data_IF_083497110718
#
_entry.id   IF_083497110718
#
_cell.length_a   1.000
_cell.length_b   1.000
_cell.length_c   1.000
_cell.angle_alpha   90.00
_cell.angle_beta   90.00
_cell.angle_gamma   90.00
#
_symmetry.space_group_name_H-M   'P 1'
#
loop_
_entity.id
_entity.type
_entity.pdbx_description
1 polymer ?
#
# COMPACT_ATOMS: atom_id res chain seq x y z
N UNK A 1 10.15 29.77 13.40
CA UNK A 1 11.47 29.03 13.17
C UNK A 1 10.91 28.34 11.50
N UNK A 2 11.53 29.41 10.99
CA UNK A 2 11.60 28.32 9.51
C UNK A 2 12.23 27.12 9.04
N UNK A 3 11.81 25.93 8.76
CA UNK A 3 12.16 24.71 8.14
C UNK A 3 12.55 24.90 6.75
N UNK A 4 13.37 25.89 6.00
CA UNK A 4 13.63 25.78 4.76
C UNK A 4 14.65 24.17 4.40
N UNK A 5 14.02 23.49 3.98
CA UNK A 5 15.18 22.46 3.27
C UNK A 5 15.23 22.54 1.92
N UNK A 6 16.12 23.39 1.46
CA UNK A 6 16.71 23.60 0.14
C UNK A 6 17.22 22.18 -0.39
N UNK A 7 16.47 21.68 -1.52
CA UNK A 7 17.19 20.69 -1.72
C UNK A 7 18.56 21.29 -2.67
N UNK A 8 19.28 19.75 -2.08
CA UNK A 8 20.68 19.97 -2.50
C UNK A 8 20.24 19.53 -3.86
N UNK A 9 20.49 20.68 -5.07
CA UNK A 9 20.75 20.35 -6.33
C UNK A 9 22.03 19.34 -6.86
N UNK A 10 22.41 17.97 -6.27
CA UNK A 10 23.49 17.55 -7.18
C UNK A 10 23.19 17.51 -8.35
N UNK A 11 24.29 18.18 -9.17
CA UNK A 11 24.55 18.35 -10.51
C UNK A 11 24.57 16.86 -11.05
N UNK A 12 24.12 16.09 -10.98
CA UNK A 12 24.19 15.07 -11.92
C UNK A 12 24.01 15.39 -13.30
N UNK A 13 25.03 15.65 -13.88
CA UNK A 13 24.80 16.08 -15.17
C UNK A 13 24.35 14.88 -16.41
N UNK A 14 23.05 14.90 -16.01
CA UNK A 14 22.32 14.12 -17.79
C UNK A 14 22.40 14.44 -18.87
N UNK A 15 23.74 13.96 -19.82
CA UNK A 15 24.35 14.51 -20.98
C UNK A 15 22.62 14.34 -21.88
N UNK A 16 22.69 15.61 -22.50
CA UNK A 16 21.89 15.88 -23.14
C UNK A 16 22.07 15.33 -24.70
N UNK A 17 21.45 14.11 -24.73
CA UNK A 17 20.57 13.33 -26.15
C UNK A 17 19.75 13.73 -26.59
N UNK A 18 20.65 14.82 -27.54
CA UNK A 18 19.78 15.43 -28.61
C UNK A 18 20.84 14.30 -29.72
N UNK A 19 19.88 13.49 -30.26
CA UNK A 19 20.29 12.51 -31.39
C UNK A 19 18.79 12.45 -32.00
N UNK A 20 18.71 13.20 -33.49
CA UNK A 20 17.18 12.70 -34.45
C UNK A 20 17.26 11.28 -34.59
N UNK A 21 16.53 10.92 -34.98
CA UNK A 21 15.83 9.84 -35.76
C UNK A 21 16.70 8.60 -35.60
N UNK A 22 15.86 7.55 -34.24
CA UNK A 22 15.81 6.35 -34.49
C UNK A 22 14.88 6.05 -33.36
N UNK A 23 14.50 4.77 -33.36
CA UNK A 23 13.42 4.40 -32.28
C UNK A 23 14.83 3.97 -30.96
N UNK A 24 15.27 4.47 -29.74
CA UNK A 24 16.26 3.74 -29.01
C UNK A 24 16.23 2.27 -28.74
N UNK A 25 16.22 1.46 -28.66
CA UNK A 25 16.84 0.30 -28.21
C UNK A 25 16.50 1.11 -26.38
N UNK A 26 15.93 -0.11 -25.90
CA UNK A 26 15.31 0.68 -24.25
C UNK A 26 17.01 0.63 -23.84
N UNK A 27 17.46 1.39 -23.56
CA UNK A 27 19.05 1.96 -22.87
C UNK A 27 18.65 1.37 -21.64
N UNK A 28 19.98 0.33 -21.10
CA UNK A 28 19.61 -0.39 -19.91
C UNK A 28 21.28 0.12 -19.75
N UNK A 29 20.90 0.16 -17.78
CA UNK A 29 21.95 1.20 -16.90
C UNK A 29 22.20 0.14 -15.84
N UNK A 30 23.12 0.25 -14.72
CA UNK A 30 23.31 -0.08 -13.47
C UNK A 30 22.40 1.22 -12.14
N UNK A 31 21.60 0.50 -11.09
CA UNK A 31 21.16 1.47 -10.55
C UNK A 31 21.25 0.41 -9.02
N UNK A 32 21.50 1.01 -8.50
CA UNK A 32 22.24 0.48 -7.09
C UNK A 32 22.94 -0.68 -6.89
N UNK A 33 23.46 -0.89 -7.91
CA UNK A 33 23.49 -2.45 -8.45
C UNK A 33 22.73 -3.54 -9.06
N UNK A 34 21.86 -2.63 -9.65
CA UNK A 34 20.93 -3.42 -10.48
C UNK A 34 20.82 -3.46 -11.34
N UNK A 35 20.32 -3.96 -12.46
CA UNK A 35 20.46 -3.42 -13.85
C UNK A 35 19.01 -3.25 -14.10
N UNK A 36 18.78 -1.90 -14.64
CA UNK A 36 17.44 -1.15 -14.89
C UNK A 36 17.79 -1.08 -16.57
N UNK A 37 15.98 -1.03 -17.00
CA UNK A 37 15.96 -0.44 -18.28
C UNK A 37 15.09 0.86 -18.22
N UNK A 38 15.35 1.49 -18.72
CA UNK A 38 14.85 2.70 -19.34
C UNK A 38 13.54 2.42 -20.02
N UNK A 39 12.62 2.77 -19.02
CA UNK A 39 11.23 2.53 -19.47
C UNK A 39 10.94 4.31 -20.50
N UNK A 40 10.20 4.06 -21.95
CA UNK A 40 9.03 5.21 -22.06
C UNK A 40 8.12 5.81 -21.37
N UNK A 41 7.26 6.67 -21.11
CA UNK A 41 6.74 7.40 -20.82
C UNK A 41 5.08 6.87 -20.66
N UNK A 42 4.87 6.23 -21.91
CA UNK A 42 3.66 5.59 -21.74
C UNK A 42 3.96 3.99 -21.69
N UNK A 43 5.26 3.71 -21.29
CA UNK A 43 5.24 2.16 -20.41
C UNK A 43 5.42 2.39 -18.92
N UNK A 44 5.85 3.52 -18.41
CA UNK A 44 6.03 3.93 -17.16
C UNK A 44 4.45 4.55 -16.50
N UNK A 45 3.38 4.59 -17.27
CA UNK A 45 2.07 4.91 -16.93
C UNK A 45 1.33 3.82 -16.61
N UNK A 46 1.75 3.28 -17.60
CA UNK A 46 0.85 1.55 -17.87
C UNK A 46 1.12 0.80 -16.68
N UNK A 47 2.68 0.83 -16.17
CA UNK A 47 3.30 -0.04 -15.35
C UNK A 47 2.61 0.58 -13.94
N UNK A 48 2.46 2.20 -13.79
CA UNK A 48 2.22 2.32 -12.67
C UNK A 48 0.58 2.33 -12.74
N UNK A 49 0.04 2.10 -13.51
CA UNK A 49 -1.56 1.62 -13.73
C UNK A 49 -1.68 0.18 -12.79
N UNK A 50 -0.91 -0.27 -13.51
CA UNK A 50 -1.08 -2.14 -13.41
C UNK A 50 -0.48 -2.58 -11.78
N UNK A 51 0.67 -1.59 -11.17
CA UNK A 51 0.84 -1.76 -9.61
C UNK A 51 -0.31 -1.12 -9.06
N UNK A 52 -0.82 0.27 -9.36
CA UNK A 52 -1.83 0.27 -8.18
C UNK A 52 -3.12 -0.59 -8.33
N UNK A 53 -3.31 -1.46 -9.27
CA UNK A 53 -4.09 -2.27 -9.36
C UNK A 53 -4.25 -3.38 -8.61
N UNK A 54 -2.44 -3.94 -8.73
CA UNK A 54 -2.24 -5.33 -7.85
C UNK A 54 -2.52 -4.35 -6.94
N UNK A 55 -1.41 -3.68 -6.04
CA UNK A 55 -1.62 -2.75 -4.92
C UNK A 55 -2.82 -3.22 -3.98
N UNK A 56 -3.96 -2.67 -4.67
CA UNK A 56 -5.49 -2.08 -4.32
C UNK A 56 -6.11 -3.55 -4.28
N UNK A 57 -5.49 -4.82 -4.69
CA UNK A 57 -6.10 -5.75 -4.80
C UNK A 57 -5.33 -6.57 -2.93
N UNK A 58 -4.17 -6.22 -3.65
CA UNK A 58 -3.64 -6.89 -2.01
C UNK A 58 -3.97 -5.98 -0.67
N UNK A 59 -4.52 -4.77 -0.73
CA UNK A 59 -5.11 -4.18 0.11
C UNK A 59 -6.28 -4.53 0.74
N UNK A 60 -7.04 -4.83 -0.11
CA UNK A 60 -8.75 -5.17 0.34
C UNK A 60 -8.60 -6.27 0.44
N UNK A 61 -7.78 -7.41 0.21
CA UNK A 61 -7.60 -9.12 0.87
C UNK A 61 -7.20 -8.37 2.04
N UNK A 62 -6.11 -7.89 2.60
CA UNK A 62 -5.76 -7.58 4.09
C UNK A 62 -6.65 -6.54 4.74
N UNK A 63 -7.62 -5.99 3.98
CA UNK A 63 -8.46 -5.37 4.85
C UNK A 63 -9.76 -6.30 5.72
N UNK A 64 -9.89 -7.05 4.12
CA UNK A 64 -10.86 -8.02 4.51
C UNK A 64 -10.74 -9.03 5.84
N UNK A 65 -9.08 -9.40 5.68
CA UNK A 65 -8.52 -10.30 6.48
C UNK A 65 -8.36 -9.45 8.21
N UNK A 66 -8.07 -8.48 8.21
CA UNK A 66 -8.84 -7.69 9.70
C UNK A 66 -10.21 -7.89 9.48
N UNK A 67 -11.09 -7.52 8.79
CA UNK A 67 -12.18 -7.73 9.50
C UNK A 67 -12.39 -8.97 9.40
N UNK A 68 -12.45 -10.32 9.57
CA UNK A 68 -12.91 -11.49 9.56
C UNK A 68 -11.86 -12.04 11.04
N UNK A 69 -10.59 -11.39 11.04
CA UNK A 69 -10.00 -11.86 12.36
C UNK A 69 -10.71 -11.14 13.67
N UNK A 70 -11.39 -9.57 13.46
CA UNK A 70 -12.22 -8.83 14.25
C UNK A 70 -13.39 -9.70 14.67
N UNK A 71 -14.27 -9.88 13.91
CA UNK A 71 -15.35 -10.90 13.84
C UNK A 71 -15.09 -12.02 14.92
N UNK A 72 -13.79 -12.88 14.29
CA UNK A 72 -13.87 -14.48 14.94
C UNK A 72 -13.20 -14.01 16.20
N UNK A 73 -12.71 -12.82 16.29
CA UNK A 73 -12.49 -12.78 18.40
C UNK A 73 -13.36 -12.30 18.95
N UNK A 74 -14.66 -12.06 18.72
CA UNK A 74 -15.35 -12.05 19.57
C UNK A 74 -15.81 -13.49 20.12
N UNK A 75 -15.38 -14.44 19.61
CA UNK A 75 -15.30 -15.49 19.92
C UNK A 75 -14.75 -16.51 21.09
N UNK A 76 -13.35 -15.23 21.14
CA UNK A 76 -12.53 -15.70 22.07
C UNK A 76 -12.72 -15.32 23.72
N UNK A 77 -13.64 -14.80 23.92
CA UNK A 77 -13.97 -14.16 25.57
C UNK A 77 -15.07 -15.22 26.06
N UNK A 78 -13.92 -16.64 26.48
CA UNK A 78 -14.65 -17.63 27.14
C UNK A 78 -15.80 -16.89 28.69
N UNK A 79 -15.79 -15.90 28.77
CA UNK A 79 -16.88 -15.28 29.47
C UNK A 79 -17.94 -14.28 29.01
N UNK A 80 -17.94 -14.03 27.54
CA UNK A 80 -18.93 -13.51 26.43
C UNK A 80 -20.41 -14.47 26.98
N UNK A 81 -20.42 -15.53 26.90
CA UNK A 81 -21.62 -16.15 27.34
C UNK A 81 -22.34 -16.16 28.62
N UNK A 82 -21.68 -16.07 29.41
CA UNK A 82 -21.91 -15.89 31.02
C UNK A 82 -22.21 -14.28 31.42
N UNK A 83 -21.46 -13.26 30.99
CA UNK A 83 -22.28 -12.24 30.47
C UNK A 83 -23.23 -11.51 30.05
N UNK A 84 -23.57 -12.28 28.74
CA UNK A 84 -24.77 -12.17 28.06
C UNK A 84 -25.98 -12.96 28.86
N UNK A 85 -25.56 -14.42 29.71
CA UNK A 85 -26.52 -14.73 29.99
C UNK A 85 -26.72 -13.88 31.92
N UNK A 86 -25.87 -13.65 32.03
CA UNK A 86 -26.10 -12.46 33.23
C UNK A 86 -26.80 -11.75 32.79
N UNK A 87 -26.40 -10.94 31.93
CA UNK A 87 -27.11 -9.62 31.56
C UNK A 87 -28.70 -9.59 31.49
N UNK A 88 -29.15 -11.18 31.01
CA UNK A 88 -30.28 -11.75 30.75
C UNK A 88 -30.95 -11.88 31.73
N UNK A 89 -30.44 -12.64 32.99
CA UNK A 89 -31.42 -12.38 34.04
C UNK A 89 -31.41 -11.38 35.01
N UNK A 90 -30.59 -10.48 34.81
CA UNK A 90 -30.41 -8.89 35.30
C UNK A 90 -31.46 -7.99 34.81
N UNK A 91 -32.34 -8.04 33.17
CA UNK A 91 -33.26 -7.44 32.59
C UNK A 91 -34.68 -8.20 32.93
N UNK A 92 -34.46 -9.03 32.89
CA UNK A 92 -35.76 -10.22 34.00
C UNK A 92 -36.32 -9.71 35.32
N UNK A 93 -34.66 -9.94 35.77
CA UNK A 93 -35.28 -9.33 37.70
C UNK A 93 -35.38 -7.95 37.92
N UNK A 94 -35.16 -6.91 36.97
CA UNK A 94 -35.61 -5.77 37.27
C UNK A 94 -37.27 -5.37 36.66
N UNK A 95 -38.20 -5.97 36.12
CA UNK A 95 -39.01 -6.27 35.15
C UNK A 95 -40.22 -6.89 36.17
N UNK A 96 -39.73 -7.38 37.06
CA UNK A 96 -40.90 -7.62 38.68
C UNK A 96 -41.05 -6.03 39.83
#
# INVERSE_FOLDING_TARGET
MSNDIKPKINDIYFNNLESKGQPPLATQGTFLGRTVVQTSPGEREANRANSKLELSELLSMHANVEIYNSILSFEKDPHSVQALLNRKIQVISQSQ
#
